data_IF_406185182170
#
_entry.id   IF_406185182170
#
_cell.length_a   1.000
_cell.length_b   1.000
_cell.length_c   1.000
_cell.angle_alpha   90.00
_cell.angle_beta   90.00
_cell.angle_gamma   90.00
#
_symmetry.space_group_name_H-M   'P 1'
#
loop_
_entity.id
_entity.type
_entity.pdbx_description
1 polymer ?
#
# COMPACT_ATOMS: atom_id res chain seq x y z
N UNK A 1 10.67 -17.56 -26.22
CA UNK A 1 10.15 -16.53 -25.93
C UNK A 1 9.00 -17.22 -25.27
N UNK A 2 8.43 -17.12 -23.93
CA UNK A 2 7.71 -16.72 -22.97
C UNK A 2 6.96 -15.90 -22.99
N UNK A 3 5.40 -15.98 -23.30
CA UNK A 3 4.19 -14.86 -23.51
C UNK A 3 4.02 -14.70 -22.51
N UNK A 4 4.42 -13.51 -21.67
CA UNK A 4 3.65 -12.65 -20.48
C UNK A 4 2.59 -12.39 -21.10
N UNK A 5 1.26 -13.49 -20.46
CA UNK A 5 -0.39 -13.61 -21.05
C UNK A 5 -0.36 -12.43 -19.54
N UNK A 6 -1.50 -11.14 -19.91
CA UNK A 6 -2.00 -10.48 -19.11
C UNK A 6 -3.43 -11.10 -18.72
N UNK A 7 -3.72 -11.64 -17.30
CA UNK A 7 -5.14 -12.68 -16.66
C UNK A 7 -6.13 -11.40 -16.97
N UNK A 8 -7.38 -11.57 -16.76
CA UNK A 8 -8.31 -10.73 -16.52
C UNK A 8 -8.03 -10.00 -15.29
N UNK A 9 -8.47 -9.10 -14.45
CA UNK A 9 -8.54 -8.86 -13.06
C UNK A 9 -9.89 -7.75 -12.74
N UNK A 10 -10.50 -9.04 -12.00
CA UNK A 10 -11.58 -8.38 -11.38
C UNK A 10 -11.30 -7.41 -9.97
N UNK A 11 -11.75 -5.98 -10.27
CA UNK A 11 -11.72 -5.72 -9.13
C UNK A 11 -12.78 -5.41 -7.98
N UNK A 12 -12.63 -5.69 -6.96
CA UNK A 12 -13.63 -5.38 -5.75
C UNK A 12 -13.49 -4.49 -4.90
N UNK A 13 -14.02 -3.28 -4.80
CA UNK A 13 -14.08 -1.89 -4.35
C UNK A 13 -14.87 -1.43 -2.73
N UNK A 14 -14.33 -1.88 -1.79
CA UNK A 14 -14.82 -1.85 -0.59
C UNK A 14 -14.31 -0.20 0.45
N UNK A 15 -15.06 0.63 0.64
CA UNK A 15 -14.86 1.34 1.41
C UNK A 15 -14.13 2.47 0.89
N UNK A 16 -14.15 2.58 -0.73
CA UNK A 16 -13.35 3.91 -0.18
C UNK A 16 -14.41 5.30 -1.33
N UNK A 17 -14.52 5.88 -0.40
CA UNK A 17 -15.77 7.30 -1.10
C UNK A 17 -15.10 7.81 -2.19
N UNK A 18 -16.06 8.13 -3.12
CA UNK A 18 -16.28 8.89 -3.97
C UNK A 18 -15.92 10.47 -3.96
N UNK A 19 -16.25 11.32 -2.66
CA UNK A 19 -16.19 11.94 -1.76
C UNK A 19 -15.92 12.68 -1.02
N UNK A 20 -15.16 13.46 -0.19
CA UNK A 20 -14.82 14.06 1.17
C UNK A 20 -16.47 14.06 1.82
N UNK A 21 -16.45 14.06 3.43
CA UNK A 21 -17.23 14.03 3.94
C UNK A 21 -18.43 15.43 3.85
N UNK A 22 -17.57 16.12 2.95
CA UNK A 22 -17.84 17.67 2.86
C UNK A 22 -18.02 17.97 1.72
N UNK A 23 -18.27 16.82 0.86
CA UNK A 23 -18.61 16.82 -0.91
C UNK A 23 -17.84 17.33 -1.48
N UNK A 24 -16.49 17.34 -1.25
CA UNK A 24 -15.64 17.96 -2.15
C UNK A 24 -14.49 16.64 -2.35
N UNK A 25 -14.49 16.71 -4.08
CA UNK A 25 -13.05 15.79 -4.34
C UNK A 25 -12.57 15.21 -3.56
N UNK A 26 -12.47 13.51 -3.92
CA UNK A 26 -11.47 13.23 -2.90
C UNK A 26 -9.75 13.43 -3.36
N UNK A 27 -9.95 13.71 -4.96
CA UNK A 27 -8.44 14.20 -6.15
C UNK A 27 -7.59 15.57 -5.67
N UNK A 28 -6.66 15.51 -5.00
CA UNK A 28 -6.69 16.90 -5.47
C UNK A 28 -5.13 16.83 -6.30
N UNK A 29 -4.59 15.46 -6.84
CA UNK A 29 -3.37 14.79 -7.10
C UNK A 29 -3.57 15.26 -8.74
N UNK A 30 -5.05 15.05 -9.22
CA UNK A 30 -5.22 15.24 -10.83
C UNK A 30 -4.39 16.37 -11.44
N UNK A 31 -3.94 17.24 -10.52
CA UNK A 31 -3.51 18.22 -11.80
C UNK A 31 -2.01 17.70 -12.10
N UNK A 32 -1.33 16.34 -11.62
CA UNK A 32 0.08 16.04 -11.65
C UNK A 32 -0.57 14.29 -12.55
N UNK A 33 -1.50 14.09 -13.08
CA UNK A 33 -1.86 13.25 -13.97
C UNK A 33 -0.77 13.28 -15.53
N UNK A 34 -0.15 12.16 -15.39
CA UNK A 34 0.97 11.79 -16.46
C UNK A 34 -0.02 11.66 -18.00
N UNK A 35 0.07 12.24 -18.74
CA UNK A 35 -0.63 12.66 -19.66
C UNK A 35 -0.79 11.91 -20.85
N UNK A 36 -0.21 10.15 -20.60
CA UNK A 36 0.06 9.37 -21.48
C UNK A 36 -0.78 7.91 -21.07
N UNK A 37 -1.24 7.15 -22.37
CA UNK A 37 -1.45 5.61 -22.21
C UNK A 37 -1.13 4.90 -20.86
N UNK A 38 -1.91 4.23 -20.19
CA UNK A 38 -1.39 2.96 -19.21
C UNK A 38 -1.33 1.94 -19.79
N UNK A 39 -0.11 1.31 -19.61
CA UNK A 39 0.58 0.25 -19.63
C UNK A 39 0.33 -0.90 -18.24
N UNK A 40 -0.16 -2.06 -18.63
CA UNK A 40 0.38 -3.40 -18.12
C UNK A 40 1.73 -3.68 -17.81
N UNK A 41 2.77 -3.67 -16.92
CA UNK A 41 3.84 -4.27 -17.24
C UNK A 41 4.21 -5.63 -17.55
N UNK A 42 4.60 -5.91 -18.49
CA UNK A 42 4.45 -7.54 -19.18
C UNK A 42 5.28 -8.44 -18.49
N UNK A 43 5.28 -9.74 -17.57
CA UNK A 43 5.71 -10.10 -16.40
C UNK A 43 5.41 -9.72 -15.18
N UNK A 44 4.87 -8.55 -14.80
CA UNK A 44 4.44 -8.23 -13.74
C UNK A 44 5.14 -7.18 -13.04
N UNK A 45 4.31 -6.37 -12.15
CA UNK A 45 5.17 -5.22 -11.46
C UNK A 45 6.51 -6.02 -10.47
N UNK A 46 6.40 -7.30 -10.53
CA UNK A 46 7.23 -7.97 -9.72
C UNK A 46 8.82 -7.97 -10.16
N UNK A 47 9.05 -7.71 -11.33
CA UNK A 47 10.52 -7.23 -12.38
C UNK A 47 10.79 -6.54 -11.62
N UNK A 48 10.19 -5.10 -11.78
CA UNK A 48 10.66 -4.12 -11.11
C UNK A 48 11.05 -3.80 -9.58
N UNK A 49 10.44 -4.81 -8.39
CA UNK A 49 10.90 -5.00 -7.82
C UNK A 49 11.92 -5.88 -7.86
N UNK A 50 11.96 -7.08 -8.22
CA UNK A 50 13.56 -7.63 -8.22
C UNK A 50 14.60 -6.70 -8.56
N UNK A 51 14.78 -5.93 -9.15
CA UNK A 51 16.03 -5.16 -10.05
C UNK A 51 16.13 -4.45 -9.16
N UNK A 52 15.29 -3.43 -8.07
CA UNK A 52 15.26 -2.36 -7.32
C UNK A 52 15.80 -3.17 -6.23
N UNK A 53 15.95 -4.68 -5.68
CA UNK A 53 16.72 -5.15 -4.76
C UNK A 53 18.04 -5.90 -5.47
N UNK A 54 18.53 -5.35 -6.41
CA UNK A 54 19.78 -6.38 -6.56
C UNK A 54 21.01 -5.58 -5.83
N UNK A 55 21.36 -6.43 -5.10
CA UNK A 55 22.70 -5.59 -4.31
C UNK A 55 22.61 -5.29 -3.18
N UNK A 56 20.56 -5.28 -2.38
CA UNK A 56 20.60 -4.88 -0.96
C UNK A 56 20.30 -5.93 -0.13
N UNK A 57 20.57 -5.73 0.91
CA UNK A 57 20.71 -7.00 1.97
C UNK A 57 19.46 -6.84 2.79
N UNK A 58 18.25 -7.58 2.12
CA UNK A 58 17.30 -7.53 2.36
C UNK A 58 16.91 -8.59 3.95
N UNK A 59 16.58 -8.55 4.95
CA UNK A 59 15.77 -9.45 6.37
C UNK A 59 14.69 -9.67 6.11
N UNK A 60 14.41 -10.88 5.55
CA UNK A 60 13.08 -11.10 5.51
C UNK A 60 12.96 -11.76 6.97
N UNK A 61 11.40 -11.77 7.32
CA UNK A 61 11.36 -12.81 8.39
C UNK A 61 11.28 -12.26 9.61
N UNK A 62 11.78 -10.80 9.48
CA UNK A 62 11.80 -9.72 10.45
C UNK A 62 10.81 -8.44 11.13
N UNK A 63 9.73 -9.42 11.21
CA UNK A 63 8.86 -8.64 11.71
C UNK A 63 9.34 -7.37 12.97
N UNK A 64 9.03 -6.01 12.89
CA UNK A 64 9.42 -5.00 13.81
C UNK A 64 8.66 -4.86 14.66
N UNK A 65 8.87 -4.73 15.60
CA UNK A 65 7.81 -4.76 16.82
C UNK A 65 8.11 -3.66 17.54
N UNK A 66 9.31 -2.92 17.86
CA UNK A 66 9.66 -1.55 18.38
C UNK A 66 10.47 -1.31 17.74
N UNK A 67 10.47 0.37 17.99
CA UNK A 67 11.33 1.47 17.60
C UNK A 67 11.95 2.33 18.60
N UNK A 68 13.10 2.13 18.87
CA UNK A 68 13.35 3.28 19.87
C UNK A 68 14.64 4.39 19.37
N UNK A 69 14.07 5.49 19.53
CA UNK A 69 15.26 6.56 18.68
C UNK A 69 15.40 7.30 19.78
N UNK A 70 16.59 8.46 19.48
CA UNK A 70 16.90 9.50 20.53
C UNK A 70 18.51 10.08 20.34
N UNK A 71 19.26 10.71 21.02
CA UNK A 71 20.33 11.16 20.74
C UNK A 71 21.23 10.32 21.13
N UNK A 72 21.09 9.39 21.67
CA UNK A 72 22.25 7.90 21.11
C UNK A 72 22.14 7.08 20.34
N UNK A 73 21.03 7.67 19.12
CA UNK A 73 21.17 6.58 18.19
C UNK A 73 19.61 5.71 18.22
N UNK A 74 19.47 4.84 17.44
CA UNK A 74 18.23 4.05 16.82
C UNK A 74 18.40 2.63 17.03
N UNK A 75 17.43 2.00 18.08
CA UNK A 75 17.38 0.84 18.22
C UNK A 75 15.93 0.01 17.92
N UNK A 76 16.24 -1.02 17.02
CA UNK A 76 14.92 -1.35 16.22
C UNK A 76 15.14 -3.23 16.70
N UNK A 77 14.02 -3.24 17.75
CA UNK A 77 13.58 -4.58 17.66
C UNK A 77 12.54 -5.32 16.69
N UNK A 78 13.08 -6.32 16.00
CA UNK A 78 11.97 -7.19 15.29
C UNK A 78 12.08 -8.79 15.93
N UNK A 79 11.15 -9.01 16.07
CA UNK A 79 10.89 -10.08 17.36
C UNK A 79 12.02 -10.80 18.60
N UNK A 80 13.08 -11.70 18.41
CA UNK A 80 14.19 -11.56 18.97
C UNK A 80 15.52 -10.90 18.98
N UNK A 81 15.38 -10.23 18.33
CA UNK A 81 16.10 -9.18 17.41
C UNK A 81 16.69 -7.81 17.24
N UNK A 82 17.73 -7.53 17.77
CA UNK A 82 18.04 -6.28 17.92
C UNK A 82 19.14 -5.75 16.89
N UNK A 83 18.47 -4.59 16.28
CA UNK A 83 19.42 -3.97 15.17
C UNK A 83 19.76 -2.40 15.32
N UNK A 84 21.15 -2.30 15.53
CA UNK A 84 21.69 -0.76 15.79
C UNK A 84 21.90 -0.03 14.46
N UNK A 85 21.60 1.20 14.47
CA UNK A 85 21.80 2.45 13.64
C UNK A 85 21.44 3.80 14.12
N UNK A 86 22.39 4.32 13.41
CA UNK A 86 22.25 6.19 13.57
C UNK A 86 20.77 6.54 12.65
N UNK A 87 20.35 6.07 12.00
CA UNK A 87 18.76 6.60 10.89
C UNK A 87 17.93 5.36 10.64
N UNK A 88 16.81 5.52 11.03
CA UNK A 88 15.89 4.49 10.25
C UNK A 88 14.80 5.35 9.55
N UNK A 89 14.69 4.94 8.29
CA UNK A 89 13.33 4.97 7.67
C UNK A 89 12.33 4.07 7.49
N UNK A 90 10.99 4.68 8.24
CA UNK A 90 10.25 3.86 8.25
C UNK A 90 8.65 4.12 6.86
N UNK A 91 8.93 2.85 6.10
CA UNK A 91 8.03 2.99 4.92
C UNK A 91 6.56 2.10 4.97
N UNK A 92 6.56 1.41 6.52
CA UNK A 92 5.15 0.91 6.76
C UNK A 92 4.17 1.24 6.09
N UNK A 93 3.31 0.20 5.89
CA UNK A 93 1.77 1.03 5.35
C UNK A 93 1.09 1.77 6.54
N UNK A 94 0.18 2.78 6.33
CA UNK A 94 -0.70 3.76 6.95
C UNK A 94 -1.54 2.69 8.06
N UNK A 95 -2.04 1.64 6.89
CA UNK A 95 -2.76 0.81 7.99
C UNK A 95 -2.43 -0.06 9.32
N UNK A 96 -0.93 0.26 9.20
CA UNK A 96 0.04 -0.71 10.31
C UNK A 96 0.44 0.37 10.97
N UNK A 97 0.21 1.77 10.55
CA UNK A 97 0.50 2.40 11.69
C UNK A 97 -0.50 2.69 12.72
N UNK A 98 -1.67 2.95 12.05
CA UNK A 98 -3.30 2.90 12.41
C UNK A 98 -3.58 2.14 13.31
N UNK A 99 -2.76 0.18 13.41
CA UNK A 99 -2.89 -0.33 13.96
C UNK A 99 -2.65 -0.46 15.19
N UNK A 100 -1.05 0.56 15.51
CA UNK A 100 -0.49 0.68 16.56
C UNK A 100 0.32 -0.50 16.79
N UNK A 101 0.88 -1.49 16.00
CA UNK A 101 1.45 -2.85 16.18
C UNK A 101 2.96 -2.49 16.28
N UNK A 102 3.31 -1.30 16.09
CA UNK A 102 4.65 -1.14 16.09
C UNK A 102 4.55 -0.11 17.14
N UNK A 103 5.72 -0.11 18.33
CA UNK A 103 5.94 0.53 19.05
C UNK A 103 7.11 1.33 19.25
N UNK A 104 6.39 3.01 18.96
CA UNK A 104 7.68 4.09 18.87
C UNK A 104 8.36 4.81 20.40
N UNK A 105 9.49 4.32 20.54
CA UNK A 105 9.89 5.33 22.07
C UNK A 105 10.81 5.77 21.82
N UNK A 106 10.76 7.16 22.08
CA UNK A 106 9.96 7.66 22.59
C UNK A 106 8.65 7.60 21.94
N UNK A 107 7.04 8.52 22.09
CA UNK A 107 5.87 7.98 20.86
C UNK A 107 6.37 8.76 19.99
N UNK A 108 5.39 8.81 18.87
CA UNK A 108 5.04 9.76 17.84
C UNK A 108 4.77 11.06 17.81
N UNK A 109 5.75 11.92 17.95
CA UNK A 109 5.01 13.30 17.70
C UNK A 109 3.23 13.32 17.31
N UNK A 110 2.28 14.46 18.21
CA UNK A 110 1.01 14.34 18.38
C UNK A 110 0.90 14.50 16.83
N UNK A 111 1.21 15.48 16.83
CA UNK A 111 1.17 16.46 14.88
C UNK A 111 0.65 15.17 13.82
N UNK A 112 2.22 13.80 13.79
CA UNK A 112 1.81 12.32 13.09
C UNK A 112 0.70 11.81 13.63
N UNK A 113 0.47 11.49 15.08
CA UNK A 113 -0.79 10.51 15.11
C UNK A 113 -1.94 10.90 14.67
N UNK A 114 -1.98 12.56 14.96
CA UNK A 114 -3.13 13.10 14.21
C UNK A 114 -3.52 12.96 12.92
N UNK A 115 -2.60 12.91 11.85
CA UNK A 115 -2.32 12.87 10.68
C UNK A 115 -2.83 11.40 10.61
N UNK A 116 -2.10 10.42 11.17
CA UNK A 116 -2.14 9.03 10.65
C UNK A 116 -3.65 8.63 10.80
N UNK A 117 -4.27 9.08 11.96
CA UNK A 117 -5.64 9.26 12.43
C UNK A 117 -6.72 9.40 11.46
N UNK A 118 -6.49 10.56 10.63
CA UNK A 118 -6.95 11.50 9.72
C UNK A 118 -7.12 10.61 8.50
N UNK A 119 -5.93 10.47 7.95
CA UNK A 119 -5.45 9.76 6.65
C UNK A 119 -6.38 8.83 6.11
N UNK A 120 -7.17 8.38 4.62
CA UNK A 120 -7.55 7.18 5.04
C UNK A 120 -7.00 6.25 4.06
N UNK A 121 -7.59 5.07 5.16
CA UNK A 121 -6.48 3.63 4.27
C UNK A 121 -7.48 2.88 3.96
N UNK A 122 -7.97 2.31 2.87
CA UNK A 122 -9.23 1.76 2.05
C UNK A 122 -8.68 0.52 1.31
N UNK A 123 -9.85 -0.59 0.96
CA UNK A 123 -9.37 -1.89 0.82
C UNK A 123 -10.16 -2.11 -1.05
N UNK A 124 -9.32 -2.37 -1.43
CA UNK A 124 -9.40 -2.99 -3.09
C UNK A 124 -8.95 -4.13 -3.00
N UNK A 125 -9.91 -5.28 -3.38
CA UNK A 125 -9.35 -6.57 -4.01
C UNK A 125 -9.51 -7.21 -5.34
N UNK A 126 -8.74 -8.42 -5.71
CA UNK A 126 -8.50 -8.42 -6.93
C UNK A 126 -8.36 -9.89 -6.81
N UNK A 127 -9.33 -10.06 -7.89
CA UNK A 127 -9.88 -11.52 -8.23
C UNK A 127 -8.85 -12.00 -9.86
N UNK A 128 -8.00 -12.97 -9.97
CA UNK A 128 -7.80 -13.23 -11.19
C UNK A 128 -8.12 -14.74 -12.03
N UNK A 129 -8.38 -14.36 -12.86
CA UNK A 129 -9.21 -15.60 -14.12
C UNK A 129 -8.55 -15.81 -15.17
N UNK A 130 -8.03 -16.91 -15.40
CA UNK A 130 -7.33 -17.31 -16.86
C UNK A 130 -8.06 -17.32 -18.11
N UNK A 131 -8.69 -16.05 -18.71
CA UNK A 131 -9.36 -15.76 -19.99
C UNK A 131 -8.34 -14.64 -20.65
N UNK A 132 -8.79 -14.40 -22.00
CA UNK A 132 -8.01 -13.65 -22.77
C UNK A 132 -8.92 -11.97 -23.08
N UNK A 133 -9.44 -11.85 -22.50
CA UNK A 133 -10.76 -10.51 -22.35
C UNK A 133 -9.62 -9.60 -21.62
N UNK A 134 -9.48 -8.58 -22.07
CA UNK A 134 -8.52 -6.74 -21.65
C UNK A 134 -9.56 -6.87 -20.53
N UNK A 135 -10.90 -6.08 -20.53
CA UNK A 135 -11.28 -5.54 -19.54
C UNK A 135 -13.14 -5.59 -19.46
N UNK A 136 -13.63 -6.38 -19.35
CA UNK A 136 -15.31 -6.00 -19.15
C UNK A 136 -16.00 -5.13 -18.10
N UNK A 137 -17.35 -4.67 -17.89
CA UNK A 137 -18.04 -4.26 -16.61
C UNK A 137 -18.69 -5.05 -16.44
N UNK A 138 -19.48 -5.49 -14.85
CA UNK A 138 -20.40 -6.23 -14.62
C UNK A 138 -21.53 -4.93 -13.82
N UNK A 139 -22.64 -4.64 -14.03
CA UNK A 139 -23.68 -4.14 -13.66
C UNK A 139 -24.24 -4.42 -12.77
N UNK A 140 -23.97 -3.56 -11.11
CA UNK A 140 -25.16 -4.37 -10.01
C UNK A 140 -26.18 -3.90 -10.18
N UNK A 141 -27.34 -4.51 -9.61
CA UNK A 141 -28.87 -3.89 -9.85
C UNK A 141 -29.03 -3.15 -8.56
N UNK A 142 -28.15 -2.96 -7.18
CA UNK A 142 -28.48 -2.58 -5.87
C UNK A 142 -27.06 -1.67 -5.88
N UNK A 143 -27.46 -0.43 -5.27
CA UNK A 143 -26.21 0.70 -4.50
C UNK A 143 -25.34 -0.34 -3.95
N UNK A 144 -25.15 -0.47 -2.84
CA UNK A 144 -24.69 -1.04 -1.66
C UNK A 144 -23.49 -2.50 -2.35
N UNK A 145 -23.98 -2.87 -3.54
CA UNK A 145 -23.39 -3.86 -3.89
C UNK A 145 -22.19 -3.68 -5.60
N UNK A 146 -22.76 -2.11 -5.60
CA UNK A 146 -22.28 -1.79 -6.82
C UNK A 146 -20.45 -1.69 -6.98
N UNK A 147 -19.30 -2.01 -5.94
CA UNK A 147 -17.93 -2.57 -6.28
C UNK A 147 -17.69 -4.03 -5.95
N UNK A 148 -18.83 -4.54 -5.86
CA UNK A 148 -18.82 -6.40 -5.77
C UNK A 148 -18.89 -6.71 -7.34
N UNK A 149 -17.31 -7.10 -7.88
CA UNK A 149 -17.38 -7.87 -9.16
C UNK A 149 -17.33 -6.88 -10.57
N UNK A 150 -17.59 -5.42 -10.03
CA UNK A 150 -17.97 -4.74 -11.27
C UNK A 150 -16.85 -4.66 -12.23
#
# INVERSE_FOLDING_TARGET
MEEYRCHTLHKVRDNCPLFKPDGAPVDKDDPYEMGRDHYFLAGGNWRLIKALCEGVPILYGNTVNTIRYGNEGIEVIARDQKFQANMVLCTVPLGVLKKRTIGFEPDLPQRKLAAIERLGFWLLNKVTMGEDLDTFGCLSEHSDTRGEFF
#
